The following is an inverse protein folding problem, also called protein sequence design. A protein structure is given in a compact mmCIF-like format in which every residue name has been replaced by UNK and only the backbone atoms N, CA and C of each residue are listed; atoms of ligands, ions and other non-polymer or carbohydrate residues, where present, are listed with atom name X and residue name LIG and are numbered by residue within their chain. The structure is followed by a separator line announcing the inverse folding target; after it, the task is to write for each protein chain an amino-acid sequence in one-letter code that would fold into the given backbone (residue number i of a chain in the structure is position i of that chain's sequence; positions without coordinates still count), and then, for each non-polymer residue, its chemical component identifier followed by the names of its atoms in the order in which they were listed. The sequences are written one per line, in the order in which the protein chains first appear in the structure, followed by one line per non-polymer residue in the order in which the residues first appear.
data_IF_242817444055
#
_entry.id   IF_242817444055
#
_cell.length_a   1.000
_cell.length_b   1.000
_cell.length_c   1.000
_cell.angle_alpha   90.00
_cell.angle_beta   90.00
_cell.angle_gamma   90.00
#
_symmetry.space_group_name_H-M   'P 1'
#
loop_
_entity.id
_entity.type
_entity.pdbx_description
1 polymer ?
#
# COMPACT_ATOMS: atom_id res chain seq x y z
N UNK A 1 -6.41 -8.52 -27.92
CA UNK A 1 -6.30 -8.02 -26.03
C UNK A 1 -4.95 -8.41 -25.42
N UNK A 2 -3.90 -8.18 -26.27
CA UNK A 2 -2.70 -8.54 -25.98
C UNK A 2 -1.33 -7.26 -25.40
N UNK A 3 -1.79 -6.44 -26.31
CA UNK A 3 -1.27 -5.23 -26.44
C UNK A 3 -0.33 -4.50 -24.98
N UNK A 4 -1.63 -4.19 -24.10
CA UNK A 4 -1.28 -3.31 -22.61
C UNK A 4 -0.67 -4.75 -21.55
N UNK A 5 0.14 -5.62 -21.29
CA UNK A 5 0.15 -6.29 -20.01
C UNK A 5 0.50 -5.25 -18.63
N UNK A 6 1.70 -4.45 -19.49
CA UNK A 6 1.95 -3.73 -17.93
C UNK A 6 0.95 -2.83 -17.29
N UNK A 7 0.18 -2.00 -18.29
CA UNK A 7 -1.31 -1.33 -18.06
C UNK A 7 -2.26 -2.24 -16.99
N UNK A 8 -2.72 -3.57 -17.77
CA UNK A 8 -2.95 -4.32 -16.94
C UNK A 8 -2.09 -4.76 -15.27
N UNK A 9 -1.05 -5.00 -15.32
CA UNK A 9 -0.43 -5.24 -13.94
C UNK A 9 -1.01 -3.44 -13.54
N UNK A 10 -0.82 -2.72 -13.67
CA UNK A 10 -0.88 -1.22 -13.04
C UNK A 10 -2.26 -1.50 -12.50
N UNK A 11 -3.98 -1.45 -13.46
CA UNK A 11 -4.81 -1.81 -12.86
C UNK A 11 -4.91 -2.44 -11.58
N UNK A 12 -4.65 -3.78 -12.06
CA UNK A 12 -4.86 -4.85 -11.39
C UNK A 12 -3.96 -4.86 -9.64
N UNK A 13 -3.05 -3.68 -9.61
CA UNK A 13 -2.08 -2.95 -8.26
C UNK A 13 -2.84 -1.80 -8.01
N UNK A 14 -3.71 -1.07 -8.12
CA UNK A 14 -4.30 0.03 -7.61
C UNK A 14 -5.39 -0.22 -7.09
N UNK A 15 -6.07 -1.41 -7.51
CA UNK A 15 -7.51 -1.84 -7.08
C UNK A 15 -7.31 -2.10 -5.51
N UNK A 16 -6.94 -3.06 -5.06
CA UNK A 16 -6.89 -2.95 -3.61
C UNK A 16 -6.03 -1.80 -2.77
N UNK A 17 -5.31 -0.81 -3.03
CA UNK A 17 -5.10 0.40 -2.00
C UNK A 17 -6.30 1.21 -2.24
N UNK A 18 -7.06 1.75 -3.74
CA UNK A 18 -7.82 2.07 -3.84
C UNK A 18 -9.35 2.08 -2.74
N UNK A 19 -9.54 0.55 -2.99
CA UNK A 19 -10.76 -0.26 -2.15
C UNK A 19 -10.82 -0.04 -0.81
N UNK A 20 -9.01 -0.12 0.10
CA UNK A 20 -9.05 0.35 1.43
C UNK A 20 -8.81 1.67 1.52
N UNK A 21 -8.51 2.74 0.48
CA UNK A 21 -7.89 4.04 1.09
C UNK A 21 -9.63 4.56 1.01
N UNK A 22 -11.02 3.71 0.38
CA UNK A 22 -11.88 4.33 0.12
C UNK A 22 -12.73 3.70 1.61
N UNK A 23 -12.69 2.87 2.26
CA UNK A 23 -13.17 2.48 3.48
C UNK A 23 -12.62 3.41 4.76
N UNK A 24 -11.16 3.33 4.92
CA UNK A 24 -10.19 4.53 5.13
C UNK A 24 -11.36 5.65 5.04
N UNK A 25 -11.06 6.51 4.18
CA UNK A 25 -11.89 7.47 4.08
C UNK A 25 -13.05 7.75 4.67
N UNK A 26 -14.23 6.61 4.76
CA UNK A 26 -15.35 6.47 5.31
C UNK A 26 -15.23 6.39 6.72
N UNK A 27 -14.43 5.94 7.22
CA UNK A 27 -13.94 5.84 8.94
C UNK A 27 -13.93 7.33 9.18
N UNK A 28 -12.80 8.24 8.72
CA UNK A 28 -12.37 9.18 9.11
C UNK A 28 -13.65 9.84 8.85
N UNK A 29 -14.46 10.00 7.94
CA UNK A 29 -15.71 11.20 7.41
C UNK A 29 -16.44 10.73 8.68
N UNK A 30 -16.63 9.53 9.42
CA UNK A 30 -17.52 9.19 10.56
C UNK A 30 -16.82 10.17 12.03
N UNK A 31 -15.50 9.40 12.01
CA UNK A 31 -14.91 9.95 12.81
C UNK A 31 -15.01 11.43 13.43
N UNK A 32 -14.68 12.46 12.06
CA UNK A 32 -14.90 13.36 11.83
C UNK A 32 -16.40 14.49 11.84
N UNK A 33 -17.33 13.55 11.35
CA UNK A 33 -18.41 14.71 11.39
C UNK A 33 -19.26 13.81 12.04
N UNK A 34 -19.12 12.45 12.51
CA UNK A 34 -20.03 12.50 13.58
C UNK A 34 -19.86 12.61 14.85
N UNK A 35 -18.18 11.72 15.14
CA UNK A 35 -17.50 12.07 16.59
C UNK A 35 -17.20 13.08 17.14
N UNK A 36 -16.86 14.31 16.18
CA UNK A 36 -15.81 15.32 16.34
C UNK A 36 -14.58 15.31 16.78
N UNK A 37 -13.90 14.47 16.14
CA UNK A 37 -12.54 14.20 16.30
C UNK A 37 -11.98 15.08 15.23
N UNK A 38 -10.65 16.37 16.21
CA UNK A 38 -10.55 16.85 15.28
C UNK A 38 -8.89 16.43 14.54
N UNK A 39 -9.07 16.06 13.99
CA UNK A 39 -7.91 14.97 12.74
C UNK A 39 -7.90 15.87 11.65
N UNK A 40 -6.40 16.15 11.08
CA UNK A 40 -5.85 17.19 10.21
C UNK A 40 -6.05 15.87 8.96
N UNK A 41 -7.05 16.79 8.02
CA UNK A 41 -7.28 16.05 6.60
C UNK A 41 -5.74 15.85 5.84
N UNK A 42 -5.60 17.11 5.25
CA UNK A 42 -4.70 17.53 4.26
C UNK A 42 -3.18 16.34 4.13
N UNK A 43 -2.90 15.83 5.66
CA UNK A 43 -1.52 15.60 5.80
C UNK A 43 -1.63 14.40 5.74
N UNK A 44 -2.64 13.43 7.00
CA UNK A 44 -3.27 12.33 7.10
C UNK A 44 -3.46 11.48 6.05
N UNK A 45 -4.64 12.17 5.09
CA UNK A 45 -5.21 11.31 4.44
C UNK A 45 -4.82 11.69 2.94
N UNK A 46 -4.61 12.98 2.12
CA UNK A 46 -4.22 12.97 0.67
C UNK A 46 -2.94 12.40 0.19
N UNK A 47 -2.38 12.32 1.06
CA UNK A 47 -0.93 12.07 1.00
C UNK A 47 -0.99 10.38 0.55
N UNK A 48 -1.41 9.78 1.61
CA UNK A 48 -1.48 8.28 1.38
C UNK A 48 -2.51 7.91 0.21
N UNK A 49 -3.56 9.15 0.37
CA UNK A 49 -4.23 8.52 -1.25
C UNK A 49 -3.62 8.65 -2.53
N UNK A 50 -2.37 9.62 -2.57
CA UNK A 50 -2.32 10.11 -3.66
C UNK A 50 -0.96 8.54 -3.96
N UNK A 51 -0.56 8.39 -2.94
CA UNK A 51 1.35 7.72 -3.39
C UNK A 51 0.91 6.10 -3.24
N UNK A 52 -0.10 5.87 -2.37
CA UNK A 52 0.22 4.56 -1.82
C UNK A 52 -0.68 3.41 -3.33
N UNK A 53 -1.66 4.22 -4.29
CA UNK A 53 -2.19 3.00 -5.28
C UNK A 53 -1.23 3.12 -6.13
N UNK A 54 -0.49 4.23 -6.37
CA UNK A 54 0.32 4.65 -7.61
C UNK A 54 1.46 3.92 -7.37
N UNK A 55 2.24 3.54 -6.05
CA UNK A 55 3.50 2.51 -5.63
C UNK A 55 2.33 1.34 -6.07
N UNK A 56 1.64 1.01 -5.36
CA UNK A 56 1.60 -0.73 -5.04
C UNK A 56 1.09 -0.94 -7.21
N UNK A 57 0.93 -0.08 -7.92
CA UNK A 57 0.53 -0.34 -9.07
C UNK A 57 1.86 -0.28 -10.42
N UNK A 58 2.89 0.51 -9.70
CA UNK A 58 4.05 0.59 -10.13
C UNK A 58 4.98 -0.57 -9.90
N UNK A 59 4.90 -1.44 -8.97
CA UNK A 59 5.72 -2.31 -7.87
C UNK A 59 5.05 -3.57 -8.91
N UNK A 60 3.45 -3.53 -8.80
CA UNK A 60 3.07 -4.40 -10.01
C UNK A 60 3.64 -4.81 -10.69
N UNK A 61 3.43 -3.36 -11.85
CA UNK A 61 4.24 -3.96 -13.00
C UNK A 61 5.87 -4.12 -13.05
N UNK A 62 6.65 -3.56 -12.25
CA UNK A 62 8.02 -3.80 -12.21
C UNK A 62 8.04 -5.40 -12.13
N UNK A 63 7.33 -6.26 -10.92
CA UNK A 63 6.73 -7.56 -10.45
C UNK A 63 6.87 -8.03 -12.03
N UNK A 64 5.82 -7.67 -13.33
CA UNK A 64 5.40 -8.60 -14.09
C UNK A 64 6.37 -8.13 -15.31
N UNK A 65 7.66 -7.18 -15.20
CA UNK A 65 8.36 -7.02 -15.95
C UNK A 65 9.89 -8.15 -15.64
N UNK A 66 10.19 -7.83 -13.86
CA UNK A 66 10.92 -8.91 -13.55
C UNK A 66 10.83 -9.91 -13.40
N UNK A 67 9.59 -10.65 -13.21
CA UNK A 67 8.85 -12.14 -13.47
C UNK A 67 9.54 -13.08 -14.01
N UNK A 68 9.95 -12.54 -15.70
CA UNK A 68 10.40 -13.31 -17.15
C UNK A 68 11.82 -13.86 -16.22
N UNK A 69 12.85 -12.85 -15.57
CA UNK A 69 14.10 -13.36 -14.97
C UNK A 69 14.06 -13.72 -13.29
N UNK A 70 13.13 -13.21 -12.45
CA UNK A 70 12.89 -13.66 -11.28
C UNK A 70 11.69 -14.08 -10.91
N UNK A 71 11.71 -15.61 -10.59
CA UNK A 71 10.66 -17.03 -10.64
C UNK A 71 10.11 -16.28 -8.84
N UNK A 72 10.14 -15.32 -8.31
CA UNK A 72 9.92 -14.69 -7.14
C UNK A 72 8.13 -14.80 -7.16
N UNK A 73 7.93 -15.41 -5.99
CA UNK A 73 6.45 -15.55 -5.45
C UNK A 73 5.88 -13.71 -5.87
N UNK A 74 4.90 -13.35 -5.82
CA UNK A 74 4.19 -12.10 -5.53
C UNK A 74 3.96 -11.64 -4.33
N UNK A 75 3.66 -12.61 -3.26
CA UNK A 75 3.71 -12.09 -1.96
C UNK A 75 5.02 -11.89 -1.14
N UNK A 76 6.12 -12.44 -1.60
CA UNK A 76 7.93 -11.88 -1.20
C UNK A 76 7.74 -10.81 -2.10
N UNK A 77 7.36 -10.50 -3.08
CA UNK A 77 7.89 -9.19 -4.60
C UNK A 77 6.99 -8.00 -3.33
N UNK A 78 6.01 -8.20 -3.05
CA UNK A 78 4.48 -7.65 -2.20
C UNK A 78 5.58 -7.03 -1.08
N UNK A 79 6.16 -8.35 -0.11
CA UNK A 79 6.76 -7.79 1.01
C UNK A 79 7.93 -7.21 1.32
N UNK A 80 8.54 -6.82 -0.20
CA UNK A 80 9.29 -5.90 -0.06
C UNK A 80 9.59 -4.69 -0.40
N UNK A 81 7.95 -4.86 -0.52
CA UNK A 81 7.53 -2.62 -1.01
C UNK A 81 7.77 -2.03 0.30
N UNK A 82 6.92 -2.66 1.65
CA UNK A 82 7.29 -1.99 3.10
C UNK A 82 8.38 -2.16 3.60
N UNK A 83 9.22 -3.27 3.54
CA UNK A 83 10.59 -3.31 3.78
C UNK A 83 11.41 -2.02 3.19
N UNK A 84 11.03 -1.54 1.92
CA UNK A 84 11.20 -0.25 1.28
C UNK A 84 10.79 0.94 1.61
N UNK A 85 9.65 1.06 1.54
CA UNK A 85 8.67 2.31 2.07
C UNK A 85 8.97 2.69 3.91
N UNK A 86 8.72 2.01 4.71
CA UNK A 86 9.07 2.30 5.85
C UNK A 86 10.36 2.78 6.45
N UNK A 87 11.98 2.59 6.43
CA UNK A 87 12.56 3.83 6.29
C UNK A 87 12.92 4.84 5.56
N UNK A 88 11.80 4.50 4.34
CA UNK A 88 11.59 5.84 3.79
C UNK A 88 10.76 7.02 4.13
N UNK A 89 9.75 6.56 5.28
CA UNK A 89 8.73 7.10 5.75
C UNK A 89 9.12 7.48 6.79
N UNK A 90 10.48 6.71 7.47
CA UNK A 90 10.89 7.78 8.72
C UNK A 90 11.71 8.31 8.20
N UNK A 91 12.60 8.48 7.09
CA UNK A 91 13.62 9.45 6.79
C UNK A 91 12.74 10.81 6.03
N UNK A 92 11.63 10.91 5.58
CA UNK A 92 11.01 11.71 5.33
C UNK A 92 10.38 12.55 6.34
N UNK A 93 9.58 11.35 7.07
CA UNK A 93 8.83 11.91 8.63
C UNK A 93 10.05 13.11 9.45
N UNK A 94 11.13 12.40 9.76
CA UNK A 94 12.20 13.08 10.91
C UNK A 94 12.71 14.70 9.46
N UNK A 95 12.99 14.60 7.87
CA UNK A 95 13.28 15.35 7.25
C UNK A 95 11.94 16.90 7.60
N UNK A 96 10.73 16.37 7.97
CA UNK A 96 9.58 17.04 7.75
C UNK A 96 9.53 17.58 9.27
N UNK A 97 10.13 17.07 10.18
CA UNK A 97 10.11 17.49 11.49
C UNK A 97 8.38 16.58 12.28
N UNK A 98 8.33 15.78 11.66
CA UNK A 98 7.02 15.09 12.49
C UNK A 98 7.33 14.27 13.32
N UNK A 99 7.01 14.84 14.87
CA UNK A 99 7.51 14.24 15.93
C UNK A 99 6.48 13.40 15.69
N UNK A 100 7.35 11.46 16.21
CA UNK A 100 6.96 10.27 16.08
C UNK A 100 6.64 10.44 17.59
N UNK A 101 4.98 10.43 18.12
CA UNK A 101 4.62 10.09 19.65
C UNK A 101 5.37 9.05 20.33
N UNK A 102 5.94 9.26 21.41
CA UNK A 102 6.47 7.71 21.97
C UNK A 102 5.39 6.59 22.15
N UNK A 103 4.34 6.75 22.11
CA UNK A 103 3.59 5.60 22.27
C UNK A 103 3.30 4.93 21.16
N UNK A 104 3.10 5.77 19.96
CA UNK A 104 3.65 5.38 18.67
C UNK A 104 4.93 3.98 18.25
N UNK A 105 5.74 4.67 19.00
CA UNK A 105 7.05 3.89 18.91
C UNK A 105 6.94 2.45 19.85
N UNK A 106 5.72 2.09 20.59
CA UNK A 106 5.68 0.89 21.65
C UNK A 106 4.42 0.09 20.58
N UNK A 107 3.69 1.13 20.11
CA UNK A 107 2.13 -0.10 19.50
C UNK A 107 3.68 -0.05 17.69
N UNK A 108 4.34 0.35 17.24
CA UNK A 108 4.78 -0.19 16.01
C UNK A 108 5.38 -1.58 16.33
N UNK A 109 5.93 -1.55 17.58
CA UNK A 109 6.67 -2.45 17.15
C UNK A 109 5.79 -4.11 16.82
N UNK A 110 4.31 -3.88 17.55
CA UNK A 110 3.22 -4.70 17.21
C UNK A 110 2.26 -4.73 16.12
N UNK A 111 2.54 -3.41 16.01
CA UNK A 111 1.69 -2.91 14.74
C UNK A 111 2.41 -3.47 13.30
N UNK A 112 3.56 -3.12 13.38
CA UNK A 112 4.41 -3.47 12.51
C UNK A 112 4.37 -4.50 12.00
N UNK A 113 4.62 -5.71 12.45
CA UNK A 113 4.78 -6.98 11.89
C UNK A 113 2.90 -7.66 11.68
N UNK A 114 2.08 -7.29 12.59
CA UNK A 114 0.76 -7.27 12.17
C UNK A 114 0.44 -6.81 10.47
N UNK A 115 0.87 -5.40 10.77
CA UNK A 115 0.53 -4.46 8.95
C UNK A 115 1.08 -5.40 8.01
N UNK A 116 2.20 -5.68 8.31
CA UNK A 116 3.47 -6.72 7.28
C UNK A 116 2.69 -7.85 7.13
N UNK A 117 2.09 -8.53 7.98
CA UNK A 117 1.02 -10.06 7.72
C UNK A 117 0.14 -9.10 6.86
N UNK A 118 -0.62 -8.77 7.29
CA UNK A 118 -1.68 -8.03 6.54
C UNK A 118 -1.71 -7.82 5.13
N UNK A 119 -0.70 -6.93 4.82
CA UNK A 119 0.08 -6.67 3.62
C UNK A 119 0.62 -7.75 2.89
N UNK A 120 1.29 -8.77 3.21
CA UNK A 120 1.36 -9.61 2.44
C UNK A 120 0.46 -10.76 2.14
N UNK A 121 -0.67 -10.75 2.54
CA UNK A 121 -1.60 -11.41 2.13
C UNK A 121 -2.44 -10.72 1.55
N UNK A 122 -2.94 -9.28 1.25
CA UNK A 122 -2.90 -8.45 0.52
C UNK A 122 -2.42 -8.72 -1.00
N UNK A 123 -1.33 -8.57 -0.94
CA UNK A 123 -0.51 -9.01 -2.19
C UNK A 123 -0.56 -10.38 -2.85
N UNK A 124 -0.49 -11.93 -1.57
CA UNK A 124 -0.49 -12.95 -1.84
C UNK A 124 -1.64 -13.17 -2.43
N UNK A 125 -2.91 -13.24 -2.42
CA UNK A 125 -3.87 -13.09 -2.38
C UNK A 125 -4.91 -12.48 -3.01
N UNK A 126 -5.05 -11.34 -3.02
CA UNK A 126 -5.28 -9.95 -3.83
C UNK A 126 -4.96 -9.62 -5.04
N UNK A 127 -3.96 -9.27 -4.85
CA UNK A 127 -2.69 -8.90 -6.21
C UNK A 127 -2.94 -10.06 -7.39
N UNK A 128 -2.67 -11.24 -6.58
CA UNK A 128 -2.31 -12.35 -7.06
C UNK A 128 -3.73 -12.86 -8.15
N UNK A 129 -4.89 -12.38 -7.48
CA UNK A 129 -6.13 -13.13 -8.08
C UNK A 129 -6.39 -11.97 -8.94
N UNK A 130 -6.53 -10.27 -8.45
CA UNK A 130 -6.55 -9.92 -9.90
C UNK A 130 -5.56 -9.57 -11.00
N UNK A 131 -4.42 -10.43 -11.01
CA UNK A 131 -3.15 -10.54 -12.07
C UNK A 131 -3.86 -11.81 -12.70
N UNK A 132 -4.36 -12.60 -11.98
CA UNK A 132 -5.05 -14.03 -12.31
C UNK A 132 -6.09 -13.83 -13.29
N UNK A 133 -7.39 -12.77 -13.40
CA UNK A 133 -8.47 -12.24 -13.37
C UNK A 133 -8.12 -11.70 -14.68
N UNK A 134 -6.90 -10.65 -14.42
CA UNK A 134 -5.90 -10.28 -15.67
C UNK A 134 -5.56 -11.29 -16.93
N UNK A 135 -5.36 -12.27 -17.04
CA UNK A 135 -5.00 -13.65 -17.24
C UNK A 135 -3.27 -12.93 -17.75
N UNK A 136 -2.87 -12.54 -16.97
CA UNK A 136 -1.00 -11.82 -16.38
C UNK A 136 -0.50 -13.02 -15.72
N UNK A 137 0.09 -14.03 -16.52
CA UNK A 137 1.04 -15.26 -15.87
C UNK A 137 2.02 -14.91 -14.78
#
# INVERSE_FOLDING_TARGET
MNQHTYLRAYMAGIVVPTVFLLVVATVFTMARYVYNIPLPVERVIVFPMAFVPNAWGLWNVLFVALRSRLQLSIGLWGALLPILLAPLGIVVASLLNFSVPGFAAHAFFIAAPVGLLVYYFAWKYLVAFLNRVQEIP
#
